data_IF_549027350271
#
_entry.id   IF_549027350271
#
_cell.length_a   1.000
_cell.length_b   1.000
_cell.length_c   1.000
_cell.angle_alpha   90.00
_cell.angle_beta   90.00
_cell.angle_gamma   90.00
#
_symmetry.space_group_name_H-M   'P 1'
#
loop_
_entity.id
_entity.type
_entity.pdbx_description
1 polymer ?
#
# COMPACT_ATOMS: atom_id res chain seq x y z
N UNK A 1 2.55 -17.91 14.63
CA UNK A 1 2.91 -17.03 13.31
C UNK A 1 2.38 -15.64 13.74
N UNK A 2 3.33 -14.96 13.14
CA UNK A 2 3.42 -13.65 13.62
C UNK A 2 3.20 -12.32 11.99
N UNK A 3 2.53 -12.87 11.38
CA UNK A 3 2.14 -12.28 10.24
C UNK A 3 1.08 -11.18 10.62
N UNK A 4 1.01 -9.84 9.99
CA UNK A 4 0.65 -8.68 10.37
C UNK A 4 -0.08 -7.90 9.28
N UNK A 5 -0.99 -7.54 9.24
CA UNK A 5 -2.30 -7.02 8.40
C UNK A 5 -2.94 -5.64 9.35
N UNK A 6 -2.42 -4.72 8.47
CA UNK A 6 -2.37 -3.50 9.19
C UNK A 6 -3.21 -2.57 7.85
N UNK A 7 -4.81 -2.37 8.11
CA UNK A 7 -5.55 -1.90 7.42
C UNK A 7 -5.92 -0.16 7.58
N UNK A 8 -5.05 0.65 6.82
CA UNK A 8 -5.45 2.43 7.08
C UNK A 8 -6.43 2.74 6.26
N UNK A 9 -6.79 3.95 6.65
CA UNK A 9 -7.74 5.18 5.25
C UNK A 9 -6.69 6.18 5.26
N UNK A 10 -5.19 6.41 5.34
CA UNK A 10 -4.43 7.32 5.15
C UNK A 10 -4.61 7.76 3.53
N UNK A 11 -5.09 8.68 3.24
CA UNK A 11 -5.05 9.27 1.85
C UNK A 11 -4.50 10.28 1.32
N UNK A 12 -3.36 11.20 2.23
CA UNK A 12 -2.67 12.47 2.18
C UNK A 12 -1.40 12.41 2.71
N UNK A 13 -1.02 13.28 2.45
CA UNK A 13 0.46 13.31 3.06
C UNK A 13 0.44 13.27 5.00
N UNK A 14 -0.32 14.11 5.12
CA UNK A 14 -0.14 13.95 6.95
C UNK A 14 -0.59 12.85 6.95
N UNK A 15 -1.61 11.81 6.47
CA UNK A 15 -1.66 10.12 6.42
C UNK A 15 -0.98 9.32 6.65
N UNK A 16 -0.06 9.73 5.26
CA UNK A 16 1.42 9.09 5.17
C UNK A 16 2.67 9.26 5.99
N UNK A 17 2.70 10.42 6.64
CA UNK A 17 3.48 10.73 7.52
C UNK A 17 3.03 9.91 9.32
N UNK A 18 1.87 10.13 9.45
CA UNK A 18 1.39 9.14 10.10
C UNK A 18 1.27 7.92 10.14
N UNK A 19 1.31 7.10 8.97
CA UNK A 19 1.52 5.59 9.46
C UNK A 19 2.93 5.54 8.89
N UNK A 20 3.71 6.11 8.34
CA UNK A 20 5.14 5.94 8.56
C UNK A 20 5.98 6.13 9.63
N UNK A 21 5.24 6.69 10.58
CA UNK A 21 5.61 7.06 12.44
C UNK A 21 4.82 5.57 12.96
N UNK A 22 3.70 5.14 12.75
CA UNK A 22 3.46 4.38 12.98
C UNK A 22 4.48 3.05 13.34
N UNK A 23 5.11 2.33 11.65
CA UNK A 23 5.35 1.78 11.52
C UNK A 23 6.63 1.83 12.15
N UNK A 24 7.55 3.16 11.93
CA UNK A 24 9.00 2.74 12.97
C UNK A 24 8.58 2.56 14.26
N UNK A 25 7.37 2.84 14.70
CA UNK A 25 7.08 2.48 16.48
C UNK A 25 6.84 0.92 16.55
N UNK A 26 6.29 0.32 15.61
CA UNK A 26 5.90 -1.20 15.69
C UNK A 26 7.22 -2.06 15.18
N UNK A 27 7.53 -2.80 16.07
CA UNK A 27 8.33 -4.09 15.98
C UNK A 27 7.87 -4.73 14.75
N UNK A 28 8.66 -5.03 13.74
CA UNK A 28 8.79 -5.87 12.56
C UNK A 28 9.83 -6.58 12.00
N UNK A 29 10.50 -8.19 12.17
CA UNK A 29 11.40 -8.71 12.43
C UNK A 29 11.41 -9.24 10.38
N UNK A 30 10.39 -9.05 10.38
CA UNK A 30 10.43 -9.57 8.22
C UNK A 30 10.14 -8.25 7.67
N UNK A 31 9.54 -8.72 6.04
CA UNK A 31 9.48 -7.34 5.56
C UNK A 31 8.40 -6.52 5.12
N UNK A 32 8.41 -5.52 5.05
CA UNK A 32 7.17 -4.56 4.80
C UNK A 32 6.75 -4.90 3.51
N UNK A 33 5.36 -5.42 2.92
CA UNK A 33 4.95 -5.11 2.05
C UNK A 33 3.85 -4.01 2.08
N UNK A 34 3.38 -3.42 1.09
CA UNK A 34 2.92 -2.14 0.88
C UNK A 34 1.39 -2.06 -0.47
N UNK A 35 0.31 -2.48 -0.22
CA UNK A 35 -0.48 -2.30 -0.84
C UNK A 35 -1.15 -1.18 -1.17
N UNK A 36 -1.58 -0.45 -1.81
CA UNK A 36 -1.78 0.98 -2.64
C UNK A 36 -2.66 1.18 -3.07
N UNK A 37 -3.61 1.55 -3.25
CA UNK A 37 -4.77 2.36 -4.45
C UNK A 37 -5.60 3.63 -3.63
N UNK A 38 -5.35 4.48 -5.00
CA UNK A 38 -5.41 5.85 -4.50
C UNK A 38 -6.65 6.61 -5.57
N UNK A 39 -7.27 7.56 -5.01
CA UNK A 39 -7.23 8.48 -6.36
C UNK A 39 -6.34 9.02 -6.70
N UNK A 40 -6.98 9.76 -7.98
CA UNK A 40 -6.08 10.56 -8.82
C UNK A 40 -5.86 12.04 -8.78
N UNK A 41 -6.87 12.18 -7.58
CA UNK A 41 -7.05 13.68 -7.43
C UNK A 41 -6.09 14.01 -6.06
N UNK A 42 -5.56 13.21 -5.47
CA UNK A 42 -4.69 13.24 -4.15
C UNK A 42 -3.62 13.41 -4.60
N UNK A 43 -2.75 13.88 -3.75
CA UNK A 43 -1.27 14.26 -3.40
C UNK A 43 -0.53 12.91 -3.29
N UNK A 44 -0.38 11.90 -4.13
CA UNK A 44 0.06 10.83 -4.38
C UNK A 44 1.82 10.98 -4.09
N UNK A 45 2.54 11.75 -4.71
CA UNK A 45 3.63 11.96 -4.90
C UNK A 45 4.30 11.95 -3.07
N UNK A 46 3.21 13.00 -2.41
CA UNK A 46 3.75 13.06 -0.55
C UNK A 46 3.01 12.53 0.04
N UNK A 47 2.23 11.73 -0.47
CA UNK A 47 1.57 10.56 0.52
C UNK A 47 2.36 9.57 0.57
N UNK A 48 2.81 8.86 -0.22
CA UNK A 48 3.81 7.81 -0.87
C UNK A 48 5.24 7.79 0.09
N UNK A 49 5.62 9.21 -0.45
CA UNK A 49 7.37 9.65 -0.02
C UNK A 49 7.45 9.37 1.34
N UNK A 50 7.08 9.25 2.45
CA UNK A 50 7.42 8.96 3.91
C UNK A 50 7.30 7.67 4.05
N UNK A 51 7.09 6.50 3.32
CA UNK A 51 7.18 5.36 3.70
C UNK A 51 7.97 4.19 2.79
N UNK A 52 8.58 5.17 1.59
CA UNK A 52 9.57 4.66 0.82
C UNK A 52 10.82 4.12 1.51
N UNK A 53 11.15 4.42 2.34
CA UNK A 53 12.45 3.75 3.30
C UNK A 53 12.11 2.95 3.99
N UNK A 54 10.76 2.64 4.13
CA UNK A 54 10.53 1.17 5.06
C UNK A 54 9.53 0.02 4.08
N UNK A 55 9.20 0.29 3.10
CA UNK A 55 8.24 -0.56 2.48
C UNK A 55 9.39 -1.44 1.37
N UNK A 56 9.15 -2.65 1.43
CA UNK A 56 10.38 -3.90 0.50
C UNK A 56 9.41 -3.73 -0.40
N UNK A 57 7.92 -4.06 -0.67
CA UNK A 57 7.24 -4.79 -1.79
C UNK A 57 6.22 -3.61 -2.18
N UNK A 58 5.85 -3.23 -3.16
CA UNK A 58 4.74 -2.69 -3.51
C UNK A 58 3.81 -3.45 -4.47
N UNK A 59 2.52 -3.56 -3.90
CA UNK A 59 1.45 -4.23 -4.65
C UNK A 59 0.36 -3.22 -5.23
N UNK A 60 0.66 -2.09 -6.15
CA UNK A 60 0.25 -0.95 -6.47
C UNK A 60 -1.39 -1.70 -7.72
N UNK A 61 -2.55 -1.05 -7.54
CA UNK A 61 -4.10 -1.03 -7.30
C UNK A 61 -4.64 -0.37 -8.20
N UNK A 62 -5.35 -0.68 -9.50
CA UNK A 62 -6.07 0.46 -10.14
C UNK A 62 -7.85 0.40 -9.56
N UNK A 63 -8.09 1.57 -9.17
CA UNK A 63 -9.63 1.76 -8.26
C UNK A 63 -10.38 1.99 -9.23
N UNK A 64 -11.29 1.09 -9.34
CA UNK A 64 -12.65 1.01 -9.99
C UNK A 64 -13.79 2.06 -9.83
N UNK A 65 -13.00 2.96 -9.47
CA UNK A 65 -14.22 4.13 -9.37
C UNK A 65 -13.59 5.47 -10.30
N UNK A 66 -14.73 6.63 -10.68
CA UNK A 66 -14.63 7.36 -11.05
C UNK A 66 -13.36 8.14 -11.56
N UNK A 67 -12.77 8.50 -10.00
CA UNK A 67 -11.19 8.81 -10.11
C UNK A 67 -10.09 8.52 -9.75
N UNK A 68 -10.45 7.03 -9.80
CA UNK A 68 -9.23 6.07 -9.31
C UNK A 68 -8.09 6.07 -9.98
N UNK A 69 -6.79 6.35 -9.64
CA UNK A 69 -5.83 6.09 -9.80
C UNK A 69 -5.27 4.85 -10.23
N UNK A 70 -4.70 4.85 -12.05
CA UNK A 70 -4.26 3.72 -12.31
C UNK A 70 -3.21 2.84 -11.55
N UNK A 71 -2.97 1.88 -11.66
CA UNK A 71 -1.27 1.10 -10.81
C UNK A 71 -0.47 1.53 -11.88
N UNK A 72 -0.60 1.72 -13.10
CA UNK A 72 0.31 2.23 -13.75
C UNK A 72 0.78 3.59 -13.48
N UNK A 73 0.20 3.91 -13.29
CA UNK A 73 0.27 5.69 -12.70
C UNK A 73 0.95 5.75 -10.98
N UNK A 74 0.52 5.00 -10.27
CA UNK A 74 1.39 4.33 -8.77
C UNK A 74 2.61 4.30 -9.14
N UNK A 75 2.82 2.88 -10.04
CA UNK A 75 4.05 2.34 -10.48
C UNK A 75 4.83 3.79 -11.19
N UNK A 76 4.45 4.58 -11.85
CA UNK A 76 5.72 5.51 -12.26
C UNK A 76 5.73 6.53 -11.14
N UNK A 77 4.91 6.89 -10.56
CA UNK A 77 4.78 7.67 -9.32
C UNK A 77 6.21 7.05 -8.20
N UNK A 78 5.95 6.00 -8.14
CA UNK A 78 6.61 5.18 -6.86
C UNK A 78 8.45 5.22 -7.68
N UNK A 79 8.67 5.14 -9.16
CA UNK A 79 9.87 4.72 -9.88
C UNK A 79 10.58 5.92 -10.01
N UNK A 80 9.98 6.88 -9.97
CA UNK A 80 10.63 8.30 -9.95
C UNK A 80 11.07 8.91 -8.62
N UNK A 81 10.23 8.45 -7.20
CA UNK A 81 10.50 8.67 -6.20
C UNK A 81 11.91 7.91 -5.74
N UNK A 82 11.95 6.66 -6.04
CA UNK A 82 12.90 5.75 -5.37
C UNK A 82 13.34 5.09 -6.53
N UNK A 83 15.03 4.70 -6.78
CA UNK A 83 15.79 4.03 -8.42
C UNK A 83 14.92 2.34 -8.69
N UNK A 84 15.06 1.85 -7.97
CA UNK A 84 14.76 0.38 -8.20
C UNK A 84 13.62 -0.21 -7.64
N UNK A 85 12.82 -0.23 -6.99
CA UNK A 85 11.21 -0.71 -6.56
C UNK A 85 10.96 -1.81 -6.88
N UNK A 86 10.98 -2.53 -5.86
CA UNK A 86 10.09 -3.94 -6.29
C UNK A 86 8.46 -3.30 -6.61
N UNK A 87 8.12 -3.57 -7.58
CA UNK A 87 6.09 -3.03 -7.47
C UNK A 87 5.70 -4.39 -9.00
N UNK A 88 4.77 -5.01 -8.10
CA UNK A 88 3.62 -5.56 -8.85
C UNK A 88 2.90 -4.96 -9.08
N UNK A 89 1.58 -4.87 -10.72
CA UNK A 89 0.24 -4.26 -10.46
C UNK A 89 -0.98 -4.94 -10.73
N UNK A 90 -1.76 -4.50 -10.21
CA UNK A 90 -3.24 -5.14 -10.32
C UNK A 90 -4.24 -4.59 -10.59
N UNK A 91 -5.31 -5.31 -11.23
CA UNK A 91 -6.35 -4.24 -11.90
C UNK A 91 -7.52 -3.91 -10.62
N UNK A 92 -6.83 -4.90 -9.68
CA UNK A 92 -8.15 -4.48 -8.58
C UNK A 92 -7.54 -4.80 -6.83
N UNK A 93 -7.99 -4.33 -5.87
CA UNK A 93 -7.22 -4.61 -4.62
C UNK A 93 -7.37 -5.87 -4.18
N UNK A 94 -8.31 -6.39 -4.59
CA UNK A 94 -8.96 -8.11 -3.80
C UNK A 94 -7.66 -8.96 -4.10
N UNK A 95 -7.47 -8.72 -5.64
CA UNK A 95 -6.27 -9.69 -6.51
C UNK A 95 -5.09 -9.09 -5.94
N UNK A 96 -4.82 -7.75 -6.01
CA UNK A 96 -3.42 -7.41 -5.02
C UNK A 96 -3.39 -7.72 -3.53
N UNK A 97 -4.39 -7.68 -2.85
CA UNK A 97 -4.44 -8.63 -1.48
C UNK A 97 -4.17 -9.55 -1.48
N UNK A 98 -4.77 -10.87 -2.58
CA UNK A 98 -4.62 -12.59 -2.92
C UNK A 98 -3.29 -12.74 -3.11
N UNK A 99 -2.66 -12.16 -3.88
CA UNK A 99 -1.34 -11.90 -4.41
C UNK A 99 -0.04 -11.74 -3.19
N UNK A 100 -0.57 -10.55 -1.89
CA UNK A 100 0.58 -9.89 -1.41
C UNK A 100 0.33 -10.95 -0.31
N UNK A 101 -0.90 -11.74 0.37
CA UNK A 101 -1.06 -12.28 1.52
C UNK A 101 -0.39 -13.23 1.23
N UNK A 102 -0.33 -14.38 0.25
CA UNK A 102 0.40 -15.65 -0.12
C UNK A 102 1.68 -15.00 -0.18
N UNK A 103 2.33 -14.12 -0.37
CA UNK A 103 3.74 -13.59 -0.51
C UNK A 103 4.00 -13.09 0.90
N UNK A 104 3.64 -12.93 2.21
CA UNK A 104 3.97 -13.59 2.93
C UNK A 104 4.57 -14.04 3.76
N UNK A 105 6.13 -13.88 4.21
CA UNK A 105 7.01 -14.80 5.33
C UNK A 105 6.23 -14.27 6.24
N UNK A 106 7.02 -15.09 7.50
CA UNK A 106 6.85 -15.35 8.97
C UNK A 106 7.40 -14.36 9.24
N UNK A 107 6.95 -13.33 10.30
CA UNK A 107 7.31 -11.76 10.39
C UNK A 107 7.21 -10.98 9.77
N UNK A 108 6.75 -10.96 8.42
CA UNK A 108 6.13 -9.72 7.65
C UNK A 108 5.17 -9.13 8.06
N UNK A 109 4.41 -8.08 7.73
CA UNK A 109 3.79 -7.20 7.77
C UNK A 109 3.78 -6.66 6.54
N UNK A 110 1.97 -6.86 6.07
CA UNK A 110 1.56 -6.21 5.04
C UNK A 110 0.62 -4.45 5.09
N UNK A 111 0.76 -4.01 4.67
CA UNK A 111 0.12 -2.32 5.25
C UNK A 111 -1.07 -2.51 3.79
N UNK A 112 -1.92 -1.94 3.80
CA UNK A 112 -3.33 -1.57 3.10
C UNK A 112 -3.64 -0.10 2.98
N UNK A 113 -3.57 0.29 2.33
CA UNK A 113 -3.75 1.95 2.16
C UNK A 113 -4.08 2.58 1.12
N UNK A 114 -4.40 4.11 1.23
CA UNK A 114 -4.19 4.50 -0.19
C UNK A 114 -5.63 5.49 -0.39
N UNK A 115 -7.12 5.11 0.35
CA UNK A 115 -8.31 5.15 0.08
C UNK A 115 -9.30 4.70 0.88
N UNK A 116 -10.20 4.77 1.24
CA UNK A 116 -11.36 4.22 1.86
C UNK A 116 -12.09 3.31 1.46
N UNK A 117 -11.65 3.14 -0.37
CA UNK A 117 -12.21 2.20 -1.37
C UNK A 117 -11.59 1.19 -1.09
N UNK A 118 -10.04 1.31 -1.52
CA UNK A 118 -8.67 0.42 -1.04
C UNK A 118 -8.55 -0.85 0.41
N UNK A 119 -9.49 0.06 1.60
CA UNK A 119 -9.35 0.17 3.08
C UNK A 119 -11.00 -0.71 2.86
N UNK A 120 -11.84 -0.43 2.25
CA UNK A 120 -12.79 -1.29 2.33
C UNK A 120 -12.86 -2.36 1.63
N UNK A 121 -12.26 -2.81 0.31
CA UNK A 121 -12.59 -3.66 -0.99
C UNK A 121 -11.66 -4.90 0.27
N UNK A 122 -10.76 -5.08 1.35
CA UNK A 122 -9.92 -5.28 1.63
C UNK A 122 -10.89 -6.33 2.52
N UNK A 123 -11.66 -4.93 3.46
CA UNK A 123 -12.23 -5.20 4.84
C UNK A 123 -13.32 -6.23 4.60
N UNK A 124 -14.56 -6.04 3.36
CA UNK A 124 -15.14 -7.14 2.96
C UNK A 124 -14.39 -8.75 2.85
N UNK A 125 -13.64 -8.35 2.10
CA UNK A 125 -12.75 -9.83 2.51
C UNK A 125 -12.56 -11.28 3.44
N UNK A 126 -12.45 -10.03 4.61
CA UNK A 126 -12.93 -10.81 5.76
C UNK A 126 -13.96 -11.28 6.91
N UNK A 127 -14.96 -10.66 6.00
CA UNK A 127 -16.43 -10.57 6.28
C UNK A 127 -17.07 -11.45 5.33
#
# INVERSE_FOLDING_TARGET
>A
NSRRIIIDVAHNPAGGRCLAKRLLHSVCAGKIHALVGMLADKDIVNTLRPLLSQVDYWYVSDLTVPRGASAQHLKQVLMSLQGMPVILEFSRPDLAFQHAYQSLQKNDSLLVFGSFHTAAAIYHHFN
#
